data_IF_229566355250
#
_entry.id   IF_229566355250
#
_cell.length_a   1.000
_cell.length_b   1.000
_cell.length_c   1.000
_cell.angle_alpha   90.00
_cell.angle_beta   90.00
_cell.angle_gamma   90.00
#
_symmetry.space_group_name_H-M   'P 1'
#
loop_
_entity.id
_entity.type
_entity.pdbx_description
1 polymer ?
#
# COMPACT_ATOMS: atom_id res chain seq x y z
N UNK A 1 4.15 2.39 -2.71
CA UNK A 1 2.30 1.81 -2.12
C UNK A 1 2.32 0.72 -1.67
N UNK A 2 2.05 0.52 -0.91
CA UNK A 2 1.02 -1.25 -0.20
C UNK A 2 -0.20 -0.80 -0.97
N UNK A 3 -0.85 -1.99 -1.19
CA UNK A 3 -2.71 -1.38 -1.60
C UNK A 3 -3.71 -1.69 -0.46
N UNK A 4 -2.93 -2.35 0.41
CA UNK A 4 -3.88 -2.71 1.49
C UNK A 4 -2.89 -2.93 2.57
N UNK A 5 -3.27 -2.62 3.39
CA UNK A 5 -2.01 -2.56 4.66
C UNK A 5 -3.54 -2.77 5.76
N UNK A 6 -3.58 -3.63 6.20
CA UNK A 6 -4.78 -3.81 7.68
C UNK A 6 -3.86 -3.75 8.86
N UNK A 7 -3.96 -2.84 9.39
CA UNK A 7 -3.55 -2.96 11.10
C UNK A 7 -4.65 -2.89 11.96
N UNK A 8 -4.29 -3.87 13.39
CA UNK A 8 -5.33 -4.50 14.06
C UNK A 8 -4.74 -3.18 15.00
N UNK A 9 -5.65 -2.47 15.55
CA UNK A 9 -5.80 -1.89 17.22
C UNK A 9 -6.19 -1.61 18.52
N UNK A 10 -6.25 -1.89 19.56
CA UNK A 10 -6.73 -1.81 20.78
C UNK A 10 -7.09 0.07 20.83
N UNK A 11 -8.30 -0.02 21.09
CA UNK A 11 -9.23 1.41 21.24
C UNK A 11 -9.24 1.76 23.29
N UNK A 12 -8.77 2.76 23.54
CA UNK A 12 -8.65 3.57 24.72
C UNK A 12 -9.92 4.47 24.72
N UNK A 13 -10.47 4.57 25.71
CA UNK A 13 -11.63 5.53 25.91
C UNK A 13 -11.67 6.31 27.12
N UNK A 14 -12.01 7.76 26.85
CA UNK A 14 -11.85 8.27 27.67
C UNK A 14 -12.85 7.87 28.92
N UNK A 15 -12.39 7.86 30.17
CA UNK A 15 -13.56 7.05 31.23
C UNK A 15 -14.65 8.06 31.67
N UNK A 16 -14.89 9.29 30.79
CA UNK A 16 -15.28 10.81 31.54
C UNK A 16 -16.75 11.23 30.10
N UNK A 17 -15.81 11.19 28.95
CA UNK A 17 -16.28 11.17 27.93
C UNK A 17 -17.16 10.16 27.01
N UNK A 18 -16.31 9.23 26.85
CA UNK A 18 -16.47 8.03 26.24
C UNK A 18 -15.89 7.66 25.03
N UNK A 19 -15.10 8.72 24.78
CA UNK A 19 -14.87 8.96 23.21
C UNK A 19 -13.27 8.01 23.48
N UNK A 20 -13.06 7.65 22.11
CA UNK A 20 -11.40 7.60 21.54
C UNK A 20 -10.79 8.53 21.89
N UNK A 21 -9.40 8.23 22.37
CA UNK A 21 -7.91 9.56 23.05
C UNK A 21 -6.67 8.67 22.30
N UNK A 22 -6.75 7.25 22.23
CA UNK A 22 -5.86 6.28 21.82
C UNK A 22 -5.96 5.37 21.09
N UNK A 23 -5.36 5.03 20.29
CA UNK A 23 -5.11 3.69 19.45
C UNK A 23 -3.54 2.97 19.11
N UNK A 24 -3.78 1.95 20.20
CA UNK A 24 -2.58 1.18 20.41
C UNK A 24 -2.75 -0.17 18.63
N UNK A 25 -1.40 0.10 18.36
CA UNK A 25 -0.95 -1.07 17.34
C UNK A 25 -1.10 -2.43 18.03
N UNK A 26 -1.99 -3.29 17.92
CA UNK A 26 -1.32 -5.13 18.73
C UNK A 26 -0.04 -5.19 18.06
N UNK A 27 0.27 -5.22 17.00
CA UNK A 27 1.20 -5.73 16.39
C UNK A 27 2.85 -5.49 16.90
N UNK A 28 3.22 -3.80 17.02
CA UNK A 28 3.81 -3.64 17.13
C UNK A 28 3.87 -2.94 19.34
N UNK A 29 3.07 -2.65 19.54
CA UNK A 29 2.52 -2.09 20.90
C UNK A 29 2.47 -0.67 20.74
N UNK A 30 2.68 -0.26 19.54
CA UNK A 30 2.70 1.51 19.58
C UNK A 30 1.53 2.00 19.45
N UNK A 31 1.62 3.32 20.37
CA UNK A 31 0.16 4.33 20.32
C UNK A 31 0.67 5.14 19.48
N UNK A 32 -0.86 4.95 19.01
CA UNK A 32 -1.27 5.99 17.89
C UNK A 32 -1.93 7.07 18.23
N UNK A 33 -1.92 8.65 18.00
CA UNK A 33 -2.79 9.33 17.62
C UNK A 33 -3.21 9.32 16.34
N UNK A 34 -5.03 9.14 15.76
CA UNK A 34 -5.28 9.36 15.02
C UNK A 34 -5.34 11.25 14.20
N UNK A 35 -3.95 11.78 14.08
CA UNK A 35 -3.72 12.96 13.44
C UNK A 35 -4.27 13.09 12.62
N UNK A 36 -5.09 13.64 11.90
CA UNK A 36 -5.87 13.94 10.60
C UNK A 36 -4.84 14.02 9.68
N UNK A 37 -4.12 13.26 8.96
CA UNK A 37 -3.04 13.46 7.90
C UNK A 37 -3.29 14.71 7.19
N UNK A 38 -2.03 15.70 7.27
CA UNK A 38 -2.38 17.12 6.28
C UNK A 38 -2.33 16.46 4.66
N UNK A 39 -3.31 16.62 3.64
CA UNK A 39 -3.13 16.05 2.44
C UNK A 39 -2.03 16.45 1.96
N UNK A 40 -1.54 15.36 1.33
CA UNK A 40 0.05 15.07 0.67
C UNK A 40 -0.25 15.80 -0.42
N UNK A 41 0.75 16.30 -1.33
CA UNK A 41 0.30 16.70 -2.54
C UNK A 41 0.18 15.34 -3.36
N UNK A 42 0.79 13.72 -3.07
CA UNK A 42 0.17 12.93 -3.64
C UNK A 42 -1.60 12.49 -3.95
N UNK A 43 -1.68 12.59 -2.33
CA UNK A 43 -3.39 12.30 -2.32
C UNK A 43 -4.24 13.53 -2.84
N UNK A 44 -3.56 14.61 -3.37
CA UNK A 44 -4.14 15.14 -4.51
C UNK A 44 -4.14 14.89 -5.91
N UNK A 45 -3.21 14.32 -6.27
CA UNK A 45 -2.81 13.52 -7.34
C UNK A 45 -3.96 12.31 -7.67
N UNK A 46 -3.72 11.80 -6.52
CA UNK A 46 -4.64 10.28 -6.69
C UNK A 46 -6.05 10.99 -6.83
N UNK A 47 -6.53 11.40 -6.00
CA UNK A 47 -8.10 12.42 -6.26
C UNK A 47 -8.51 12.74 -7.46
N UNK A 48 -7.75 13.75 -8.03
CA UNK A 48 -7.23 14.10 -9.68
C UNK A 48 -7.32 12.57 -10.86
N UNK A 49 -6.75 11.32 -10.44
CA UNK A 49 -6.92 10.61 -11.31
C UNK A 49 -8.25 9.64 -11.02
N UNK A 50 -8.57 9.77 -9.60
CA UNK A 50 -9.90 9.08 -9.87
C UNK A 50 -11.55 9.64 -10.21
N UNK A 51 -11.05 11.34 -10.07
CA UNK A 51 -12.24 12.30 -10.45
C UNK A 51 -12.47 11.91 -12.33
N UNK A 52 -11.43 11.97 -12.57
CA UNK A 52 -11.03 11.21 -14.59
C UNK A 52 -11.60 9.74 -14.32
N UNK A 53 -11.64 9.26 -13.90
CA UNK A 53 -11.90 7.77 -13.94
C UNK A 53 -11.10 7.04 -13.89
N UNK A 54 -10.07 6.79 -13.51
CA UNK A 54 -9.10 6.58 -13.37
C UNK A 54 -8.17 6.22 -12.50
N UNK A 55 -7.13 5.45 -12.04
CA UNK A 55 -6.02 5.62 -10.99
C UNK A 55 -4.70 6.08 -11.31
N UNK A 56 -4.13 6.46 -10.31
CA UNK A 56 -2.74 6.84 -10.39
C UNK A 56 -1.83 6.21 -10.60
N UNK A 57 -0.98 6.29 -11.05
CA UNK A 57 0.09 5.47 -12.29
C UNK A 57 0.56 4.56 -11.18
N UNK A 58 1.46 4.92 -9.95
CA UNK A 58 1.95 4.29 -8.94
C UNK A 58 1.32 3.42 -8.47
N UNK A 59 0.00 3.13 -8.24
CA UNK A 59 -1.00 2.30 -7.78
C UNK A 59 -1.30 1.05 -8.56
N UNK A 60 -0.84 1.07 -9.86
CA UNK A 60 -0.89 -0.15 -10.95
C UNK A 60 0.09 -0.76 -10.20
N UNK A 61 1.38 -0.78 -9.84
CA UNK A 61 2.34 -1.78 -9.47
C UNK A 61 1.82 -2.52 -8.24
N UNK A 62 1.17 -1.77 -7.47
CA UNK A 62 -0.13 -2.15 -6.58
C UNK A 62 -0.51 -3.34 -6.76
N UNK A 63 -1.65 -3.27 -6.94
CA UNK A 63 -2.73 -3.74 -8.05
C UNK A 63 -2.26 -4.86 -8.62
N UNK A 64 -0.96 -4.74 -9.38
CA UNK A 64 -0.16 -6.08 -9.89
C UNK A 64 -0.02 -6.77 -9.17
N UNK A 65 1.03 -6.09 -8.89
CA UNK A 65 1.35 -7.30 -7.07
C UNK A 65 -0.09 -8.11 -5.98
N UNK A 66 -0.56 -7.23 -6.38
CA UNK A 66 -1.96 -8.15 -5.39
C UNK A 66 -2.46 -9.05 -6.71
N UNK A 67 -2.61 -9.17 -7.67
CA UNK A 67 -3.41 -9.77 -8.57
C UNK A 67 -2.29 -10.92 -8.85
N UNK A 68 -0.62 -11.20 -8.83
CA UNK A 68 0.19 -11.93 -9.21
C UNK A 68 0.02 -12.82 -7.48
N UNK A 69 -0.56 -11.71 -6.35
CA UNK A 69 -0.27 -13.07 -4.80
C UNK A 69 -1.87 -13.91 -5.31
N UNK A 70 -3.28 -13.47 -5.86
CA UNK A 70 -4.29 -14.07 -5.69
C UNK A 70 -4.51 -15.20 -6.74
N UNK A 71 -3.52 -15.41 -8.21
CA UNK A 71 -2.95 -16.25 -9.10
C UNK A 71 -2.37 -16.82 -7.99
N UNK A 72 -1.46 -17.04 -7.60
CA UNK A 72 -0.61 -18.14 -6.88
C UNK A 72 -1.76 -18.72 -5.61
N UNK A 73 -2.67 -18.16 -4.75
CA UNK A 73 -3.56 -18.46 -4.16
C UNK A 73 -4.50 -19.27 -4.38
N UNK A 74 -4.52 -19.07 -5.61
CA UNK A 74 -5.64 -19.63 -6.72
C UNK A 74 -4.94 -20.82 -7.25
N UNK A 75 -4.07 -20.89 -7.46
CA UNK A 75 -2.74 -22.46 -8.30
C UNK A 75 -2.72 -23.17 -6.74
N UNK A 76 -2.51 -22.43 -5.83
CA UNK A 76 -2.19 -23.43 -4.81
C UNK A 76 -3.65 -23.79 -4.44
N UNK A 77 -4.88 -23.50 -3.94
CA UNK A 77 -5.99 -24.09 -3.80
C UNK A 77 -6.61 -24.91 -5.00
N UNK A 78 -6.13 -24.93 -6.44
CA UNK A 78 -6.02 -25.92 -6.82
C UNK A 78 -5.37 -27.28 -6.87
N UNK A 79 -4.56 -27.26 -6.02
CA UNK A 79 -3.45 -28.68 -5.77
C UNK A 79 -2.13 -28.14 -6.53
N UNK A 80 -1.79 -27.02 -6.55
CA UNK A 80 -0.73 -26.79 -7.38
C UNK A 80 0.48 -27.08 -6.11
N UNK A 81 1.45 -27.84 -6.94
CA UNK A 81 2.84 -28.10 -5.81
C UNK A 81 3.64 -27.36 -5.69
N UNK A 82 4.09 -26.51 -6.32
CA UNK A 82 5.23 -25.41 -6.44
C UNK A 82 5.19 -24.61 -5.54
N UNK A 83 6.01 -24.22 -4.97
CA UNK A 83 6.72 -23.20 -3.64
C UNK A 83 6.33 -21.78 -4.42
N UNK A 84 5.70 -20.90 -3.48
CA UNK A 84 5.23 -19.16 -3.96
C UNK A 84 6.62 -18.79 -3.50
N UNK A 85 7.07 -18.25 -4.59
CA UNK A 85 8.53 -17.53 -4.54
C UNK A 85 8.68 -16.34 -3.64
N UNK A 86 9.52 -15.59 -2.82
CA UNK A 86 9.59 -14.91 -1.52
C UNK A 86 9.67 -13.29 -2.45
N UNK A 87 10.28 -13.32 -3.55
CA UNK A 87 9.88 -11.66 -3.87
C UNK A 87 9.07 -12.44 -5.28
N UNK A 88 7.67 -12.11 -5.07
CA UNK A 88 7.02 -12.70 -5.94
C UNK A 88 6.75 -11.69 -7.46
N UNK A 89 7.23 -10.24 -6.75
CA UNK A 89 6.86 -9.51 -7.70
C UNK A 89 7.80 -8.17 -7.20
N UNK A 90 8.66 -7.55 -8.39
CA UNK A 90 9.77 -6.32 -8.02
C UNK A 90 9.18 -5.57 -9.39
N UNK A 91 9.69 -3.99 -9.09
CA UNK A 91 9.73 -2.77 -10.33
C UNK A 91 10.57 -2.12 -9.94
N UNK A 92 11.20 -1.75 -11.39
CA UNK A 92 12.10 -0.95 -11.10
C UNK A 92 10.99 0.54 -11.97
N UNK A 93 11.67 2.07 -11.47
CA UNK A 93 10.67 3.06 -12.48
C UNK A 93 11.77 3.39 -13.58
N UNK A 94 11.39 3.40 -14.92
CA UNK A 94 12.44 4.13 -16.16
C UNK A 94 12.25 5.84 -16.19
N UNK A 95 13.42 6.23 -16.13
CA UNK A 95 13.33 7.39 -16.69
C UNK A 95 14.43 7.90 -17.69
N UNK A 96 13.84 8.77 -18.33
CA UNK A 96 14.91 9.40 -19.70
C UNK A 96 16.09 10.10 -18.42
N UNK A 97 17.43 10.24 -19.07
CA UNK A 97 18.84 11.16 -18.73
C UNK A 97 18.57 12.15 -19.42
N UNK A 98 19.27 13.19 -19.63
CA UNK A 98 20.06 14.01 -19.89
C UNK A 98 19.95 14.09 -21.65
N UNK A 99 20.38 12.73 -22.29
CA UNK A 99 20.89 12.37 -23.25
C UNK A 99 19.13 11.58 -24.14
N UNK A 100 18.46 11.79 -23.38
CA UNK A 100 16.87 10.93 -24.17
C UNK A 100 17.11 9.82 -23.81
N UNK A 101 17.71 8.69 -22.93
CA UNK A 101 18.31 7.11 -23.01
C UNK A 101 17.33 7.24 -21.89
N UNK A 102 17.03 5.79 -21.88
CA UNK A 102 15.85 5.27 -20.98
C UNK A 102 17.12 4.39 -19.67
N UNK A 103 16.48 4.89 -18.35
CA UNK A 103 17.65 4.44 -17.29
C UNK A 103 16.41 3.81 -16.48
N UNK A 104 17.01 3.29 -15.43
CA UNK A 104 15.85 1.91 -14.53
C UNK A 104 17.00 3.16 -13.20
N UNK A 105 15.79 3.24 -12.41
CA UNK A 105 15.74 4.54 -11.23
C UNK A 105 15.02 3.69 -9.95
N UNK A 106 15.67 3.35 -9.00
CA UNK A 106 14.57 3.21 -7.45
C UNK A 106 14.13 4.16 -7.09
N UNK A 107 12.60 4.55 -6.71
CA UNK A 107 12.26 5.33 -5.90
C UNK A 107 12.48 5.16 -4.58
N UNK A 108 13.61 6.06 -3.78
CA UNK A 108 13.61 5.51 -2.02
C UNK A 108 12.55 6.14 -1.21
#
# INVERSE_FOLDING_TARGET
GEYLKTSVVLEKLDPTTGMPVEWRDVASGDSRSLELASQSGMQRKMQVARAAGSTYAPEFLGMMKLEVIRKWTAYRAAGGQRQIPADIFSSVDLILDEGGEIKEATRS
#
